data_IF_483280158982
#
_entry.id   IF_483280158982
#
_cell.length_a   1.000
_cell.length_b   1.000
_cell.length_c   1.000
_cell.angle_alpha   90.00
_cell.angle_beta   90.00
_cell.angle_gamma   90.00
#
_symmetry.space_group_name_H-M   'P 1'
#
loop_
_entity.id
_entity.type
_entity.pdbx_description
1 polymer ?
#
# COMPACT_ATOMS: atom_id res chain seq x y z
N UNK A 1 -2.87 -0.51 -17.65
CA UNK A 1 -2.47 0.91 -17.47
C UNK A 1 -2.84 1.94 -16.38
N UNK A 2 -1.60 2.50 -15.73
CA UNK A 2 -2.06 3.03 -14.27
C UNK A 2 -2.44 4.15 -14.60
N UNK A 3 -3.53 4.54 -14.33
CA UNK A 3 -4.54 5.86 -14.35
C UNK A 3 -3.98 6.87 -13.18
N UNK A 4 -3.27 6.70 -12.29
CA UNK A 4 -3.19 7.50 -11.23
C UNK A 4 -2.50 6.67 -10.35
N UNK A 5 -1.33 7.86 -9.76
CA UNK A 5 -0.24 7.48 -8.44
C UNK A 5 -0.63 8.91 -7.28
N UNK A 6 -1.02 8.42 -6.06
CA UNK A 6 -1.17 9.07 -5.00
C UNK A 6 0.03 9.25 -4.15
N UNK A 7 0.77 10.05 -3.70
CA UNK A 7 1.93 9.77 -3.06
C UNK A 7 1.73 10.56 -1.89
N UNK A 8 1.33 9.87 -0.72
CA UNK A 8 1.40 9.99 0.68
C UNK A 8 2.61 9.97 1.32
N UNK A 9 2.86 11.30 1.96
CA UNK A 9 4.11 11.89 2.87
C UNK A 9 3.67 12.43 4.20
N UNK A 10 3.80 11.14 5.27
CA UNK A 10 4.10 10.45 6.38
C UNK A 10 5.23 11.59 7.13
N UNK A 11 4.35 12.58 7.97
CA UNK A 11 5.49 13.31 9.38
C UNK A 11 6.71 12.82 9.63
N UNK A 12 6.32 11.60 10.08
CA UNK A 12 7.48 10.66 11.02
C UNK A 12 7.94 9.57 10.77
N UNK A 13 8.91 8.85 11.01
CA UNK A 13 9.34 7.80 10.43
C UNK A 13 9.12 6.35 11.52
N UNK A 14 8.31 6.28 12.47
CA UNK A 14 7.79 5.23 13.53
C UNK A 14 7.05 4.01 11.95
N UNK A 15 7.91 3.14 12.63
CA UNK A 15 7.00 1.96 11.87
C UNK A 15 6.06 1.64 11.87
N UNK A 16 5.20 1.80 12.57
CA UNK A 16 3.26 2.00 12.59
C UNK A 16 2.98 2.80 12.22
N UNK A 17 3.34 4.22 11.77
CA UNK A 17 2.84 4.96 10.80
C UNK A 17 2.07 4.50 9.04
N UNK A 18 3.39 4.13 8.73
CA UNK A 18 3.40 3.86 7.37
C UNK A 18 2.02 2.69 7.50
N UNK A 19 2.02 1.61 8.67
CA UNK A 19 1.66 0.61 8.65
C UNK A 19 0.03 1.10 8.82
N UNK A 20 -0.29 2.05 9.90
CA UNK A 20 -1.52 2.21 10.36
C UNK A 20 -2.12 2.98 9.09
N UNK A 21 -1.40 3.74 8.23
CA UNK A 21 -1.88 4.29 7.26
C UNK A 21 -2.16 3.61 6.33
N UNK A 22 -2.05 2.50 6.27
CA UNK A 22 -2.14 1.43 5.10
C UNK A 22 -3.16 0.84 5.02
N UNK A 23 -3.25 0.52 6.66
CA UNK A 23 -4.68 -0.18 6.81
C UNK A 23 -5.71 0.63 6.87
N UNK A 24 -5.86 1.92 7.51
CA UNK A 24 -7.02 2.96 6.93
C UNK A 24 -7.11 3.13 5.62
N UNK A 25 -6.18 3.59 4.62
CA UNK A 25 -6.31 3.65 3.17
C UNK A 25 -6.77 1.91 2.60
N UNK A 26 -6.50 0.97 3.04
CA UNK A 26 -7.04 -0.41 2.28
C UNK A 26 -8.45 -0.57 2.93
N UNK A 27 -9.06 0.09 4.13
CA UNK A 27 -10.36 0.17 4.84
C UNK A 27 -10.86 1.01 4.12
N UNK A 28 -10.78 2.20 3.63
CA UNK A 28 -11.40 3.00 3.48
C UNK A 28 -11.56 3.08 1.60
N UNK A 29 -11.06 1.90 0.84
CA UNK A 29 -10.88 1.46 -0.72
C UNK A 29 -11.76 0.21 -0.26
N UNK A 30 -11.95 -1.14 0.54
CA UNK A 30 -12.37 -1.99 0.66
C UNK A 30 -14.03 -1.67 0.67
N UNK A 31 -14.14 -0.25 1.47
CA UNK A 31 -15.65 0.18 1.35
C UNK A 31 -16.28 0.47 0.43
N UNK A 32 -15.30 1.17 -0.66
CA UNK A 32 -15.74 1.18 -2.03
C UNK A 32 -15.33 -0.27 -3.05
N UNK A 33 -15.59 -1.55 -2.29
CA UNK A 33 -15.60 -2.47 -2.89
C UNK A 33 -14.41 -2.82 -4.03
N UNK A 34 -13.65 -2.12 -4.08
CA UNK A 34 -12.29 -2.35 -4.52
C UNK A 34 -11.40 -3.36 -4.41
N UNK A 35 -10.67 -4.21 -4.81
CA UNK A 35 -10.09 -4.89 -4.64
C UNK A 35 -8.68 -4.47 -4.74
N UNK A 36 -7.62 -4.48 -3.15
CA UNK A 36 -6.29 -4.31 -2.87
C UNK A 36 -5.48 -5.35 -2.79
N UNK A 37 -4.22 -4.49 -3.14
CA UNK A 37 -2.73 -5.66 -2.93
C UNK A 37 -1.59 -4.55 -1.77
N UNK A 38 -1.68 -4.84 -0.74
CA UNK A 38 -0.48 -3.97 -0.05
C UNK A 38 0.61 -4.83 -0.07
N UNK A 39 1.66 -4.22 -0.57
CA UNK A 39 2.96 -4.77 -1.39
C UNK A 39 4.12 -4.66 0.17
N UNK A 40 4.43 -5.21 0.68
CA UNK A 40 4.96 -4.73 1.98
C UNK A 40 6.66 -4.91 0.68
N UNK A 41 7.79 -4.56 1.96
CA UNK A 41 9.69 -4.80 1.41
C UNK A 41 9.73 -6.25 2.25
N UNK A 42 9.40 -6.89 2.20
CA UNK A 42 9.52 -8.33 3.26
C UNK A 42 8.15 -8.94 4.17
N UNK A 43 8.87 -10.41 3.74
CA UNK A 43 7.74 -10.89 4.23
C UNK A 43 7.53 -11.07 5.65
N UNK A 44 8.32 -10.53 6.47
CA UNK A 44 8.40 -10.16 7.74
C UNK A 44 7.05 -8.83 7.79
N UNK A 45 7.22 -7.91 7.23
CA UNK A 45 6.54 -6.69 7.54
C UNK A 45 5.12 -7.41 6.87
N UNK A 46 5.11 -8.16 5.99
CA UNK A 46 3.76 -8.27 4.83
C UNK A 46 2.96 -9.38 6.56
N UNK A 47 3.98 -9.66 7.52
CA UNK A 47 3.18 -10.80 8.13
C UNK A 47 2.87 -9.95 9.36
N UNK A 48 3.45 -8.44 9.75
CA UNK A 48 3.19 -7.39 10.56
C UNK A 48 1.43 -6.83 10.65
N UNK A 49 1.19 -6.49 8.77
CA UNK A 49 0.63 -6.12 8.49
C UNK A 49 -0.74 -6.92 8.16
N UNK A 50 -0.89 -7.85 8.30
CA UNK A 50 -1.12 -9.00 8.48
C UNK A 50 -2.07 -9.42 9.74
N UNK A 51 -1.57 -9.09 11.02
CA UNK A 51 -1.45 -9.29 12.32
C UNK A 51 -3.01 -7.64 12.44
N UNK A 52 -1.73 -6.60 12.17
CA UNK A 52 -2.57 -5.11 12.48
C UNK A 52 -3.95 -5.10 11.75
N UNK A 53 -4.42 -5.61 10.68
CA UNK A 53 -5.31 -5.70 9.73
C UNK A 53 -6.43 -6.20 10.75
N UNK A 54 -6.12 -7.55 11.70
CA UNK A 54 -6.98 -8.28 12.37
C UNK A 54 -7.78 -7.33 13.30
N UNK A 55 -6.79 -6.32 13.60
CA UNK A 55 -7.21 -6.36 14.78
C UNK A 55 -7.06 -4.26 15.22
N UNK A 56 -6.88 -4.04 13.83
CA UNK A 56 -6.94 -2.13 13.19
C UNK A 56 -7.90 -1.48 13.35
N UNK A 57 -9.51 -1.82 13.28
CA UNK A 57 -10.78 -1.56 13.56
C UNK A 57 -11.38 -2.46 14.45
N UNK A 58 -12.15 -2.20 15.66
CA UNK A 58 -12.92 -3.14 16.38
C UNK A 58 -14.52 -2.75 15.22
N UNK A 59 -14.91 -1.89 14.24
CA UNK A 59 -15.98 -2.08 13.27
C UNK A 59 -15.84 -2.42 12.34
N UNK A 60 -14.92 -2.47 12.11
CA UNK A 60 -14.33 -3.09 10.49
C UNK A 60 -13.66 -4.38 10.19
N UNK A 61 -14.33 -5.46 10.20
CA UNK A 61 -13.88 -6.66 10.11
C UNK A 61 -13.51 -6.79 8.24
N UNK A 62 -12.00 -6.86 7.94
CA UNK A 62 -11.78 -6.73 6.52
C UNK A 62 -11.20 -8.12 5.99
N UNK A 63 -11.74 -9.11 5.22
CA UNK A 63 -11.20 -10.28 5.12
C UNK A 63 -10.00 -10.02 4.39
N UNK A 64 -8.67 -10.79 4.60
CA UNK A 64 -7.21 -10.42 3.81
C UNK A 64 -6.80 -12.08 4.10
N UNK A 65 -6.05 -11.88 2.60
CA UNK A 65 -5.35 -12.84 2.56
C UNK A 65 -3.58 -12.49 2.62
N UNK A 66 -2.77 -13.44 3.25
CA UNK A 66 -1.07 -13.83 2.24
C UNK A 66 -0.64 -14.07 1.26
N UNK A 67 -0.47 -13.44 0.40
CA UNK A 67 -0.08 -14.34 -0.77
C UNK A 67 1.28 -14.55 -0.67
N UNK A 68 1.19 -16.37 -0.18
CA UNK A 68 2.10 -16.87 -0.41
C UNK A 68 2.11 -18.15 -1.78
N UNK A 69 2.62 -19.68 -1.29
CA UNK A 69 2.29 -20.78 -1.86
C UNK A 69 1.53 -21.15 -2.63
N UNK A 70 0.06 -20.29 -1.99
CA UNK A 70 -0.93 -20.30 -1.87
C UNK A 70 -1.71 -19.53 -3.15
N UNK A 71 -2.64 -19.69 -3.93
CA UNK A 71 -3.35 -19.30 -5.17
C UNK A 71 -4.39 -17.72 -4.13
N UNK A 72 -4.46 -16.67 -4.22
CA UNK A 72 -5.42 -15.88 -4.01
C UNK A 72 -6.43 -16.57 -4.03
N UNK A 73 -7.64 -16.23 -2.90
CA UNK A 73 -9.06 -16.56 -3.03
C UNK A 73 -9.78 -15.85 -3.25
N UNK A 74 -10.85 -16.26 -4.47
CA UNK A 74 -11.17 -15.41 -5.24
C UNK A 74 -12.48 -14.74 -4.52
N UNK A 75 -12.88 -15.04 -3.48
CA UNK A 75 -13.63 -14.19 -2.64
C UNK A 75 -13.11 -13.01 -1.55
N UNK A 76 -11.42 -13.20 -1.49
CA UNK A 76 -11.18 -12.20 -0.67
C UNK A 76 -10.78 -10.77 -1.82
N UNK A 77 -10.81 -9.78 -1.27
CA UNK A 77 -10.27 -8.49 -2.02
C UNK A 77 -9.22 -7.79 -1.77
N UNK A 78 -8.71 -8.52 -0.29
CA UNK A 78 -7.34 -7.73 0.13
C UNK A 78 -6.59 -8.82 0.11
N UNK A 79 -5.18 -8.13 -0.37
CA UNK A 79 -4.04 -9.45 -0.60
C UNK A 79 -3.03 -8.48 0.02
N UNK A 80 -2.23 -9.37 0.83
CA UNK A 80 -0.73 -9.06 1.49
C UNK A 80 0.39 -9.51 0.45
N UNK A 81 1.33 -9.15 -0.09
CA UNK A 81 2.11 -9.37 -0.80
C UNK A 81 3.72 -9.32 -0.08
N UNK A 82 4.70 -9.25 -0.47
CA UNK A 82 5.66 -9.16 -0.41
C UNK A 82 6.93 -9.38 -1.26
N UNK A 83 7.48 -7.99 -1.36
CA UNK A 83 8.72 -7.87 -2.27
C UNK A 83 9.62 -8.69 -2.52
N UNK A 84 10.58 -9.11 -3.65
CA UNK A 84 10.16 -9.27 -4.71
C UNK A 84 8.99 -10.14 -5.67
N UNK A 85 8.17 -10.73 -4.72
CA UNK A 85 7.25 -11.64 -5.59
C UNK A 85 5.98 -10.81 -6.12
N UNK A 86 5.59 -11.65 -7.23
CA UNK A 86 4.53 -11.25 -8.03
C UNK A 86 2.98 -10.71 -7.45
N UNK A 87 3.34 -9.49 -7.07
CA UNK A 87 1.53 -10.13 -6.39
C UNK A 87 0.20 -9.83 -7.29
N UNK A 88 -0.53 -10.55 -7.30
CA UNK A 88 -1.63 -10.23 -7.91
C UNK A 88 -2.21 -9.22 -8.54
N UNK A 89 -3.38 -9.22 -9.50
CA UNK A 89 -4.05 -8.04 -9.92
C UNK A 89 -5.21 -7.71 -9.08
N UNK A 90 -5.54 -6.00 -9.16
CA UNK A 90 -6.25 -5.38 -7.85
C UNK A 90 -6.57 -4.05 -8.98
N UNK A 91 -7.62 -3.89 -8.29
CA UNK A 91 -7.94 -1.99 -8.66
C UNK A 91 -7.37 -0.75 -8.05
N UNK A 92 -6.19 -1.78 -7.05
CA UNK A 92 -5.04 -0.13 -5.96
C UNK A 92 -3.97 -1.28 -5.51
N UNK A 93 -2.97 -0.94 -6.01
CA UNK A 93 -1.70 -1.00 -5.33
C UNK A 93 -1.08 -0.29 -4.61
N UNK A 94 -1.23 -0.39 -3.08
CA UNK A 94 -0.63 0.16 -2.15
C UNK A 94 0.75 0.07 -1.85
N UNK A 95 2.03 0.51 -2.13
CA UNK A 95 3.44 0.17 -2.24
C UNK A 95 4.09 0.74 -1.01
N UNK A 96 4.65 -0.15 0.10
CA UNK A 96 5.63 -0.13 0.83
C UNK A 96 6.47 -0.38 0.45
N UNK A 97 7.03 -1.22 -0.90
CA UNK A 97 8.16 -1.80 -1.20
C UNK A 97 9.17 -1.16 -1.63
N UNK A 98 10.59 -1.04 -1.06
CA UNK A 98 11.25 -0.24 -1.59
C UNK A 98 11.45 0.20 -3.67
N UNK A 99 10.94 -0.65 -4.26
CA UNK A 99 10.52 -1.29 -6.22
C UNK A 99 9.42 -1.44 -6.08
N UNK A 100 9.07 -0.81 -7.20
CA UNK A 100 7.69 -1.28 -7.84
C UNK A 100 7.86 -2.44 -8.83
N UNK A 101 6.61 -3.36 -8.35
CA UNK A 101 6.78 -4.47 -8.85
C UNK A 101 7.19 -4.77 -10.46
N UNK A 102 7.37 -5.21 -11.51
CA UNK A 102 7.85 -5.68 -13.03
C UNK A 102 6.60 -5.47 -13.71
N UNK A 103 5.12 -5.64 -13.20
CA UNK A 103 4.23 -5.38 -14.07
C UNK A 103 3.12 -4.36 -13.17
N UNK A 104 3.97 -2.64 -12.44
CA UNK A 104 3.15 -1.92 -11.52
C UNK A 104 1.96 -1.44 -12.42
N UNK A 105 2.27 -1.52 -14.32
CA UNK A 105 1.70 -0.68 -15.11
C UNK A 105 -0.15 -1.10 -14.91
N UNK A 106 -0.68 -2.69 -14.84
CA UNK A 106 -1.13 -3.29 -14.78
C UNK A 106 -2.16 -3.00 -13.49
N UNK A 107 -1.97 -2.04 -12.74
CA UNK A 107 -2.64 -1.54 -11.57
C UNK A 107 -2.97 0.07 -12.25
N UNK A 108 -4.44 0.16 -11.75
CA UNK A 108 -5.03 1.64 -12.41
C UNK A 108 -4.88 2.44 -11.42
N UNK A 109 -4.85 1.89 -9.96
CA UNK A 109 -4.44 3.25 -9.25
C UNK A 109 -3.50 2.38 -8.20
N UNK A 110 -2.15 3.48 -7.88
CA UNK A 110 -1.43 2.98 -6.99
C UNK A 110 -1.27 4.06 -5.87
N UNK A 111 -1.23 3.64 -4.62
CA UNK A 111 -0.73 4.32 -3.41
C UNK A 111 0.62 4.05 -2.59
N UNK A 112 1.32 5.18 -3.11
CA UNK A 112 2.88 5.46 -2.23
C UNK A 112 2.79 6.05 -0.85
N UNK A 113 3.41 4.69 0.07
CA UNK A 113 3.35 5.51 1.30
C UNK A 113 4.88 6.35 1.63
N UNK A 114 5.10 7.03 2.15
CA UNK A 114 6.42 7.27 2.50
C UNK A 114 6.41 8.37 3.87
N UNK A 115 7.46 7.95 4.27
CA UNK A 115 7.78 8.41 5.89
C UNK A 115 8.98 9.49 5.52
N UNK A 116 9.22 9.94 6.69
CA UNK A 116 10.51 10.67 7.11
C UNK A 116 11.74 9.96 6.81
N UNK A 117 11.95 8.85 6.79
CA UNK A 117 12.93 8.23 6.42
C UNK A 117 13.95 8.65 5.00
N UNK A 118 14.95 8.72 5.55
CA UNK A 118 15.75 9.52 4.42
C UNK A 118 15.89 8.27 3.22
N UNK A 119 16.06 6.94 3.65
CA UNK A 119 15.97 6.32 2.68
C UNK A 119 15.31 5.73 1.59
N UNK A 120 14.08 5.49 2.64
CA UNK A 120 12.27 5.67 1.84
C UNK A 120 12.11 6.94 0.95
N UNK A 121 12.28 8.13 1.25
CA UNK A 121 12.71 9.14 1.14
C UNK A 121 13.45 9.31 -0.49
N UNK A 122 14.41 8.83 -0.22
CA UNK A 122 15.04 8.92 -1.53
C UNK A 122 14.67 8.20 -2.67
N UNK A 123 14.62 6.43 -2.65
CA UNK A 123 13.73 5.47 -2.93
C UNK A 123 12.51 6.33 -3.73
N UNK A 124 11.62 7.01 -2.81
CA UNK A 124 10.20 7.55 -3.34
C UNK A 124 10.43 8.49 -4.51
N UNK A 125 11.57 9.25 -4.61
CA UNK A 125 11.71 9.90 -5.16
C UNK A 125 12.19 9.69 -6.52
N UNK A 126 12.84 8.77 -6.78
CA UNK A 126 13.10 7.92 -7.88
C UNK A 126 11.74 7.19 -8.50
N UNK A 127 11.01 6.75 -7.91
CA UNK A 127 9.81 6.10 -8.73
C UNK A 127 8.48 7.25 -8.79
N UNK A 128 8.74 8.22 -8.26
CA UNK A 128 8.36 9.88 -8.24
C UNK A 128 8.65 9.80 -9.94
N UNK A 129 9.72 10.27 -10.22
CA UNK A 129 10.61 10.40 -11.43
C UNK A 129 10.13 9.33 -12.55
N UNK A 130 9.84 8.32 -11.93
CA UNK A 130 9.64 7.37 -13.06
C UNK A 130 8.35 7.36 -13.73
N UNK A 131 7.68 7.74 -12.68
CA UNK A 131 5.86 8.04 -12.89
C UNK A 131 5.68 8.85 -13.81
N UNK A 132 6.20 10.45 -13.34
CA UNK A 132 6.70 11.65 -14.39
C UNK A 132 7.56 11.42 -15.55
N UNK A 133 8.32 11.09 -15.75
CA UNK A 133 8.74 10.36 -16.97
C UNK A 133 8.07 9.57 -17.67
N UNK A 134 6.89 8.94 -17.79
CA UNK A 134 5.73 8.25 -17.88
C UNK A 134 4.62 8.71 -18.25
N UNK A 135 4.47 10.03 -17.97
CA UNK A 135 3.28 11.02 -18.09
C UNK A 135 2.23 10.22 -17.12
N UNK A 136 2.21 9.61 -16.05
CA UNK A 136 1.41 8.98 -15.28
C UNK A 136 0.73 10.18 -14.30
N UNK A 137 -0.48 10.27 -14.07
CA UNK A 137 -0.77 11.37 -13.08
C UNK A 137 -0.27 11.37 -11.92
N UNK A 138 0.16 12.30 -11.68
CA UNK A 138 0.48 12.22 -10.04
C UNK A 138 -0.18 13.48 -9.00
N UNK A 139 -0.37 13.39 -8.07
CA UNK A 139 -0.98 13.79 -6.94
C UNK A 139 -0.11 13.50 -5.49
N UNK A 140 0.42 14.56 -4.91
CA UNK A 140 1.41 14.52 -3.60
C UNK A 140 0.06 14.94 -2.69
N UNK A 141 0.39 14.04 -1.31
CA UNK A 141 -0.87 14.34 -0.52
C UNK A 141 0.20 14.20 0.86
N UNK A 142 -0.21 15.56 1.40
CA UNK A 142 0.16 15.24 2.91
C UNK A 142 -0.47 15.10 3.69
N UNK A 143 -0.06 13.79 4.72
CA UNK A 143 -0.62 12.79 5.20
C UNK A 143 -0.93 13.88 6.80
N UNK A 144 -1.82 13.71 6.94
CA UNK A 144 -2.54 14.55 8.43
C UNK A 144 -2.06 13.42 9.79
N UNK A 145 -0.93 14.05 10.57
CA UNK A 145 -0.38 13.76 11.38
C UNK A 145 -1.99 12.95 12.46
N UNK A 146 -3.22 14.22 12.82
CA UNK A 146 -3.75 13.70 13.48
C UNK A 146 -4.56 12.22 13.04
N UNK A 147 -4.15 11.52 12.45
CA UNK A 147 -4.77 10.10 11.62
C UNK A 147 -5.08 9.40 13.00
N UNK A 148 -3.82 9.32 14.59
CA UNK A 148 -4.18 8.65 15.42
C UNK A 148 -5.16 8.89 15.84
N UNK A 149 -5.90 9.79 15.88
CA UNK A 149 -6.88 10.47 16.92
C UNK A 149 -7.85 9.57 16.51
N UNK A 150 -8.20 9.11 15.49
CA UNK A 150 -9.54 8.05 15.29
C UNK A 150 -9.70 7.27 14.82
N UNK A 151 -8.22 6.26 15.24
CA UNK A 151 -7.97 4.83 15.74
C UNK A 151 -9.20 4.75 16.67
#
# INVERSE_FOLDING_TARGET
>A
MTERVDFYVLPGAAPNQRWNFACRLTEKAYLKDLRIVILSASAAEARSLDDLLWSFSDRSFIPHQLVDERPPDADTRVYLAAAPGAPPAADLLVNLAARLPDQWQRYPRIAEIIDADEERRRLGRERFKTYRDLKVPLETHAAPDDVRHHG
#
